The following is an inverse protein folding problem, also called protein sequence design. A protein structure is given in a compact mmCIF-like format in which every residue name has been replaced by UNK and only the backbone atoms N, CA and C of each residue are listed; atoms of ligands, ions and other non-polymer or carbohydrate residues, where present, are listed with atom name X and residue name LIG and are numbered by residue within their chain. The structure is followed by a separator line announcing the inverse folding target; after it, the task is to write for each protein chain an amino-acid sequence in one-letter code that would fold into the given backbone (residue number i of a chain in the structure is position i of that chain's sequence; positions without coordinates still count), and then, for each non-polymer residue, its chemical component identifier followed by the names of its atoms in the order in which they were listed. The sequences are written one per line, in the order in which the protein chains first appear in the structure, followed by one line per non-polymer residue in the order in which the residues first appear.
data_IF_780997784007
#
_entry.id   IF_780997784007
#
_cell.length_a   1.000
_cell.length_b   1.000
_cell.length_c   1.000
_cell.angle_alpha   90.00
_cell.angle_beta   90.00
_cell.angle_gamma   90.00
#
_symmetry.space_group_name_H-M   'P 1'
#
loop_
_entity.id
_entity.type
_entity.pdbx_description
1 polymer ?
#
# COMPACT_ATOMS: atom_id res chain seq x y z
N UNK A 1 -1.39 -14.41 -3.59
CA UNK A 1 -1.15 -15.59 -4.90
C UNK A 1 -2.39 -16.65 -4.50
N UNK A 2 -2.41 -17.43 -3.35
CA UNK A 2 -3.00 -18.66 -3.30
C UNK A 2 -4.30 -18.56 -2.91
N UNK A 3 -4.94 -17.37 -3.20
CA UNK A 3 -6.39 -16.47 -3.34
C UNK A 3 -6.97 -17.47 -4.85
N UNK A 4 -5.63 -17.08 -6.05
CA UNK A 4 -6.48 -17.42 -7.36
C UNK A 4 -6.60 -18.72 -7.38
N UNK A 5 -6.40 -20.10 -6.91
CA UNK A 5 -6.57 -21.52 -7.03
C UNK A 5 -8.24 -21.49 -6.39
N UNK A 6 -7.96 -20.50 -5.34
CA UNK A 6 -9.61 -20.92 -4.56
C UNK A 6 -10.38 -20.09 -5.40
N UNK A 7 -10.35 -19.04 -5.87
CA UNK A 7 -11.79 -17.98 -6.48
C UNK A 7 -11.98 -18.09 -7.85
N UNK A 8 -10.91 -18.90 -8.40
CA UNK A 8 -11.03 -19.53 -10.05
C UNK A 8 -11.15 -17.82 -11.09
N UNK A 9 -10.55 -16.46 -10.17
CA UNK A 9 -10.59 -15.29 -10.72
C UNK A 9 -9.91 -14.83 -11.54
N UNK A 10 -10.27 -14.34 -12.98
CA UNK A 10 -9.83 -14.00 -14.03
C UNK A 10 -8.66 -12.64 -13.96
N UNK A 11 -9.30 -11.50 -12.81
CA UNK A 11 -7.97 -10.62 -12.79
C UNK A 11 -8.39 -10.39 -10.62
N UNK A 12 -6.69 -10.13 -10.70
CA UNK A 12 -6.10 -9.96 -9.49
C UNK A 12 -5.93 -8.19 -9.73
N UNK A 13 -6.64 -7.83 -8.82
CA UNK A 13 -5.90 -6.13 -8.41
C UNK A 13 -5.44 -6.02 -6.63
N UNK A 14 -4.09 -5.45 -6.78
CA UNK A 14 -3.19 -5.58 -5.83
C UNK A 14 -3.07 -3.85 -5.56
N UNK A 15 -4.06 -3.11 -4.64
CA UNK A 15 -4.19 -2.27 -4.80
C UNK A 15 -4.38 -1.44 -3.36
N UNK A 16 -3.69 -0.15 -3.50
CA UNK A 16 -3.12 0.59 -1.81
C UNK A 16 -2.00 -0.13 -1.12
N UNK A 17 -1.82 1.05 -0.35
CA UNK A 17 -0.20 0.34 0.40
C UNK A 17 0.56 -0.54 0.30
N UNK A 18 0.74 -0.30 -0.72
CA UNK A 18 2.05 -2.01 -1.20
C UNK A 18 3.24 -1.63 -0.65
N UNK A 19 3.57 -0.67 0.32
CA UNK A 19 4.98 -0.97 1.04
C UNK A 19 4.80 -1.25 2.81
N UNK A 20 5.88 -1.58 3.37
CA UNK A 20 5.54 -2.39 4.62
C UNK A 20 5.63 -1.32 5.81
N UNK A 21 5.79 -1.52 6.56
CA UNK A 21 5.66 -0.75 7.86
C UNK A 21 7.23 0.39 8.84
N UNK A 22 8.29 -0.69 8.74
CA UNK A 22 9.38 -0.35 9.16
C UNK A 22 10.53 -1.09 9.09
N UNK A 23 11.25 -0.39 9.63
CA UNK A 23 12.86 -1.62 9.51
C UNK A 23 12.94 -1.84 10.69
N UNK A 24 13.20 -3.46 10.92
CA UNK A 24 14.20 -4.03 12.05
C UNK A 24 15.24 -4.30 11.58
N UNK A 25 16.44 -3.65 12.21
CA UNK A 25 17.91 -4.25 11.94
C UNK A 25 18.32 -5.23 12.62
N UNK A 26 19.47 -6.29 11.60
CA UNK A 26 19.71 -7.45 12.21
C UNK A 26 20.82 -7.23 12.83
N UNK A 27 21.32 -6.91 14.26
CA UNK A 27 22.53 -6.24 14.06
C UNK A 27 23.55 -7.24 14.38
N UNK A 28 24.67 -7.62 13.53
CA UNK A 28 25.60 -9.00 13.65
C UNK A 28 26.54 -8.12 14.95
N UNK A 29 26.81 -9.24 15.94
CA UNK A 29 27.61 -8.98 17.23
C UNK A 29 29.42 -9.83 16.85
N UNK A 30 28.83 -11.24 16.12
CA UNK A 30 30.19 -11.49 15.72
C UNK A 30 29.71 -12.90 14.92
N UNK A 31 30.47 -13.71 14.31
CA UNK A 31 30.26 -14.58 13.55
C UNK A 31 28.89 -15.73 13.60
N UNK A 32 28.49 -15.90 14.76
CA UNK A 32 27.32 -16.60 15.19
C UNK A 32 26.22 -16.17 15.90
N UNK A 33 26.50 -14.69 16.40
CA UNK A 33 25.38 -13.44 17.39
C UNK A 33 25.18 -12.83 16.62
N UNK A 34 23.57 -12.69 16.77
CA UNK A 34 22.89 -11.16 15.96
C UNK A 34 21.93 -11.02 17.22
N UNK A 35 21.81 -9.94 17.31
CA UNK A 35 20.21 -9.54 17.91
C UNK A 35 19.51 -8.39 17.35
N UNK A 36 18.32 -8.53 17.44
CA UNK A 36 16.61 -7.94 16.96
C UNK A 36 16.39 -7.21 18.13
N UNK A 37 16.04 -5.82 17.71
CA UNK A 37 15.37 -5.65 18.61
C UNK A 37 13.57 -4.70 18.21
N UNK A 38 12.76 -5.87 17.87
CA UNK A 38 11.53 -5.45 17.21
C UNK A 38 10.57 -5.01 18.54
N UNK A 39 9.77 -3.88 18.59
CA UNK A 39 8.95 -3.57 19.23
C UNK A 39 9.65 -3.38 21.34
N UNK A 40 10.93 -2.76 21.13
CA UNK A 40 11.69 -2.72 22.32
C UNK A 40 12.05 -3.53 22.90
N UNK A 41 11.95 -4.79 22.64
CA UNK A 41 12.22 -6.06 23.33
C UNK A 41 13.94 -6.81 22.57
N UNK A 42 14.84 -6.81 22.90
CA UNK A 42 16.08 -7.31 22.35
C UNK A 42 16.10 -8.74 22.32
N UNK A 43 15.79 -9.52 21.11
CA UNK A 43 16.21 -10.69 20.75
C UNK A 43 17.38 -11.27 20.30
N UNK A 44 17.99 -12.30 20.93
CA UNK A 44 19.51 -12.54 20.36
C UNK A 44 19.03 -14.14 19.89
N UNK A 45 20.16 -14.21 18.90
CA UNK A 45 20.31 -15.48 17.88
C UNK A 45 21.70 -16.39 17.97
N UNK A 46 21.89 -17.43 18.30
CA UNK A 46 22.90 -17.83 18.32
C UNK A 46 23.03 -18.88 17.10
N UNK A 47 22.08 -19.07 16.23
CA UNK A 47 21.71 -19.92 15.29
C UNK A 47 21.12 -19.30 14.15
N UNK A 48 21.90 -19.00 12.69
CA UNK A 48 21.41 -18.40 11.47
C UNK A 48 19.93 -19.06 10.81
N UNK A 49 19.65 -20.16 11.07
CA UNK A 49 18.60 -20.74 10.73
C UNK A 49 17.16 -19.75 11.63
N UNK A 50 16.85 -20.11 13.14
CA UNK A 50 16.51 -19.97 13.94
C UNK A 50 16.24 -18.09 13.62
N UNK A 51 17.08 -17.31 13.28
CA UNK A 51 17.00 -15.94 12.97
C UNK A 51 16.32 -15.46 11.64
N UNK A 52 16.47 -16.38 10.85
CA UNK A 52 16.12 -16.35 9.75
C UNK A 52 14.49 -16.85 9.47
N UNK A 53 13.92 -17.61 10.58
CA UNK A 53 12.89 -18.17 10.84
C UNK A 53 11.75 -16.87 11.56
N UNK A 54 12.64 -16.36 12.46
CA UNK A 54 12.16 -14.90 12.89
C UNK A 54 12.00 -13.87 11.75
N UNK A 55 12.99 -13.87 11.34
CA UNK A 55 13.01 -12.48 10.18
C UNK A 55 11.80 -12.94 8.87
N UNK A 56 11.48 -14.21 8.64
CA UNK A 56 10.30 -14.48 7.80
C UNK A 56 9.00 -14.08 8.45
N UNK A 57 8.47 -14.13 9.58
CA UNK A 57 7.79 -13.60 10.40
C UNK A 57 7.63 -12.64 10.36
N UNK A 58 8.97 -11.51 10.83
CA UNK A 58 9.05 -10.15 10.64
C UNK A 58 8.66 -9.43 9.50
N UNK A 59 9.16 -10.31 8.08
CA UNK A 59 8.42 -10.26 6.65
C UNK A 59 6.96 -10.27 6.29
N UNK A 60 6.38 -11.28 7.02
CA UNK A 60 5.24 -11.32 6.73
C UNK A 60 4.31 -10.41 7.82
N UNK A 61 4.71 -9.58 8.50
CA UNK A 61 4.12 -8.58 9.13
C UNK A 61 4.31 -7.56 8.60
N UNK A 62 5.21 -7.07 7.63
CA UNK A 62 5.28 -6.35 7.12
C UNK A 62 6.39 -5.41 7.33
N UNK A 63 7.63 -6.06 8.37
CA UNK A 63 8.97 -5.60 8.40
C UNK A 63 10.20 -5.68 7.82
N UNK A 64 10.77 -4.56 6.64
CA UNK A 64 11.57 -4.80 6.53
C UNK A 64 13.22 -5.24 7.20
N UNK A 65 13.84 -6.43 6.69
CA UNK A 65 14.89 -6.61 7.73
C UNK A 65 16.30 -6.11 6.42
N UNK A 66 17.34 -5.84 7.62
CA UNK A 66 18.65 -5.92 6.67
C UNK A 66 19.88 -5.89 7.80
N UNK A 67 20.80 -6.89 7.77
CA UNK A 67 21.84 -6.58 8.14
C UNK A 67 23.43 -5.84 8.73
N UNK A 68 23.46 -5.29 9.64
CA UNK A 68 24.47 -4.37 9.78
C UNK A 68 24.90 -4.70 11.50
N UNK A 69 26.16 -3.83 11.17
CA UNK A 69 27.17 -3.95 12.41
C UNK A 69 27.04 -3.04 13.44
N UNK A 70 27.15 -2.57 14.69
CA UNK A 70 26.73 -1.69 15.90
C UNK A 70 27.05 -0.35 15.22
N UNK A 71 28.44 -0.02 14.61
CA UNK A 71 28.74 1.36 13.87
C UNK A 71 28.01 1.79 12.60
N UNK A 72 27.51 1.02 12.07
CA UNK A 72 26.72 1.14 10.98
C UNK A 72 25.12 1.06 11.42
N UNK A 73 24.62 0.64 12.71
CA UNK A 73 23.85 1.22 13.11
C UNK A 73 23.90 2.77 13.78
N UNK A 74 25.04 2.82 14.51
CA UNK A 74 25.24 4.24 14.78
C UNK A 74 25.41 5.47 13.74
N UNK A 75 25.52 5.10 13.32
CA UNK A 75 26.23 5.86 11.75
C UNK A 75 24.47 6.32 11.33
N UNK A 76 23.91 5.39 11.18
CA UNK A 76 22.23 5.82 10.56
C UNK A 76 21.52 5.93 11.74
N UNK A 77 21.81 6.00 13.17
CA UNK A 77 21.00 6.75 14.26
C UNK A 77 21.14 8.11 13.80
N UNK A 78 22.48 8.65 13.51
CA UNK A 78 22.70 10.01 13.30
C UNK A 78 22.68 11.04 11.75
N UNK A 79 22.11 9.96 10.91
CA UNK A 79 22.20 10.33 9.83
C UNK A 79 20.89 9.97 9.28
N UNK A 80 19.74 11.02 9.57
CA UNK A 80 18.30 10.24 8.50
C UNK A 80 17.85 10.60 7.83
N UNK A 81 18.72 11.31 6.75
CA UNK A 81 18.65 11.12 5.16
C UNK A 81 19.16 9.42 5.15
N UNK A 82 20.30 9.54 5.76
CA UNK A 82 20.25 7.54 5.35
C UNK A 82 19.86 6.54 5.70
N UNK A 83 18.53 6.96 6.25
CA UNK A 83 17.77 6.22 6.95
C UNK A 83 16.83 6.01 6.44
N UNK A 84 16.57 7.20 5.80
CA UNK A 84 15.39 7.35 4.24
C UNK A 84 15.61 6.73 3.02
N UNK A 85 16.56 6.68 2.71
CA UNK A 85 17.30 6.48 1.37
C UNK A 85 17.16 4.77 1.43
N UNK A 86 18.01 4.07 2.76
CA UNK A 86 17.75 2.61 3.30
C UNK A 86 16.47 1.82 2.71
N UNK A 87 15.32 2.70 3.87
CA UNK A 87 13.68 2.55 3.87
C UNK A 87 13.33 2.29 2.23
N UNK A 88 13.59 3.29 1.53
CA UNK A 88 13.26 3.19 -0.02
C UNK A 88 13.82 2.40 -1.00
N UNK A 89 14.95 2.06 -0.55
CA UNK A 89 15.74 0.98 -0.82
C UNK A 89 15.44 -0.59 -0.78
N UNK A 90 15.16 -0.92 0.48
CA UNK A 90 14.00 -1.96 1.21
C UNK A 90 12.74 -1.90 0.64
N UNK A 91 11.96 -1.16 0.58
CA UNK A 91 10.52 -0.67 -0.17
C UNK A 91 10.73 -1.45 -1.01
N UNK A 92 11.70 -0.89 -2.34
CA UNK A 92 11.37 -1.14 -3.93
C UNK A 92 12.24 -2.64 -3.80
N UNK A 93 12.79 -3.21 -3.18
CA UNK A 93 13.45 -4.59 -3.21
C UNK A 93 12.60 -5.37 -3.12
N UNK A 94 11.24 -4.99 -1.93
CA UNK A 94 10.71 -6.00 -1.28
C UNK A 94 9.31 -6.14 -2.53
N UNK A 95 9.45 -5.17 -3.22
CA UNK A 95 8.13 -4.92 -4.02
C UNK A 95 8.25 -5.89 -5.42
N UNK A 96 9.97 -5.02 -6.10
CA UNK A 96 10.23 -6.77 -6.90
C UNK A 96 10.42 -7.69 -7.17
N UNK A 97 11.11 -7.73 -5.38
CA UNK A 97 10.51 -9.79 -5.35
C UNK A 97 9.17 -10.08 -5.59
N UNK A 98 8.00 -9.41 -4.69
CA UNK A 98 6.67 -9.91 -4.93
C UNK A 98 6.22 -9.85 -6.32
N UNK A 99 6.30 -8.85 -6.93
CA UNK A 99 6.07 -8.86 -8.74
C UNK A 99 7.12 -10.21 -9.26
N UNK A 100 7.97 -10.50 -8.66
CA UNK A 100 8.82 -11.69 -9.97
C UNK A 100 8.24 -12.73 -9.20
N UNK A 101 7.26 -12.82 -8.17
CA UNK A 101 6.47 -13.92 -7.92
C UNK A 101 5.01 -14.37 -8.61
N UNK A 102 4.59 -12.84 -8.43
CA UNK A 102 3.67 -12.70 -9.46
C UNK A 102 3.88 -13.51 -11.04
N UNK A 103 5.03 -13.21 -11.31
CA UNK A 103 5.21 -13.60 -12.67
C UNK A 103 5.17 -15.05 -12.91
N UNK A 104 6.20 -15.32 -11.79
CA UNK A 104 6.70 -17.00 -11.44
C UNK A 104 4.83 -17.61 -11.62
N UNK A 105 4.39 -17.27 -10.63
CA UNK A 105 3.39 -18.36 -10.18
C UNK A 105 2.21 -17.68 -10.56
N UNK A 106 1.62 -16.38 -11.32
CA UNK A 106 0.30 -16.34 -11.47
C UNK A 106 0.29 -16.54 -13.25
N UNK A 107 -0.83 -17.67 -13.13
CA UNK A 107 -1.25 -17.58 -15.02
C UNK A 107 -1.46 -16.86 -16.19
N UNK A 108 -0.63 -16.65 -17.09
CA UNK A 108 -0.90 -15.68 -17.47
C UNK A 108 -1.91 -15.03 -18.69
N UNK A 109 -3.32 -15.93 -18.47
CA UNK A 109 -4.44 -16.31 -18.89
C UNK A 109 -4.99 -14.62 -17.98
N UNK A 110 -4.28 -14.87 -16.57
CA UNK A 110 -4.96 -13.81 -15.31
C UNK A 110 -4.39 -12.37 -15.31
N UNK A 111 -4.97 -11.33 -15.29
CA UNK A 111 -4.74 -10.02 -15.75
C UNK A 111 -4.27 -9.75 -14.00
N UNK A 112 -3.20 -9.27 -13.81
CA UNK A 112 -2.94 -8.45 -12.51
C UNK A 112 -2.52 -7.14 -13.20
N UNK A 113 -3.49 -6.23 -12.04
CA UNK A 113 -3.30 -5.00 -11.69
C UNK A 113 -2.56 -4.10 -10.51
N UNK A 114 -1.79 -3.83 -10.42
CA UNK A 114 -0.79 -3.08 -9.37
C UNK A 114 -0.98 -1.60 -9.26
N UNK A 115 -2.10 -1.13 -8.28
CA UNK A 115 -1.80 0.25 -8.06
C UNK A 115 -1.21 0.58 -6.63
N UNK A 116 -0.40 1.83 -6.49
CA UNK A 116 0.25 2.21 -5.25
C UNK A 116 -0.60 2.90 -4.48
N UNK A 117 -0.74 2.91 -3.05
CA UNK A 117 -1.52 3.92 -2.31
C UNK A 117 -1.56 5.04 -1.77
N UNK A 118 -1.48 5.55 -0.55
CA UNK A 118 -1.11 7.17 -0.23
C UNK A 118 -0.05 6.62 0.36
N UNK A 119 0.70 5.43 1.08
CA UNK A 119 1.28 5.35 2.30
C UNK A 119 2.56 5.25 1.17
N UNK A 120 2.22 4.70 -0.16
CA UNK A 120 2.88 4.46 -1.13
C UNK A 120 4.27 5.35 -1.82
N UNK A 121 5.45 5.89 -1.40
CA UNK A 121 6.82 6.29 -1.92
C UNK A 121 6.52 6.35 -3.69
N UNK A 122 6.86 7.89 -4.09
CA UNK A 122 6.74 8.02 -5.73
C UNK A 122 7.46 6.85 -6.44
N UNK A 123 8.50 6.39 -5.51
CA UNK A 123 9.94 5.43 -6.42
C UNK A 123 9.48 4.01 -6.82
N UNK A 124 8.87 3.54 -5.97
CA UNK A 124 7.58 2.16 -6.02
C UNK A 124 7.04 2.28 -7.48
N UNK A 125 6.71 3.46 -8.03
CA UNK A 125 6.29 3.16 -9.60
C UNK A 125 6.99 3.03 -9.99
N UNK A 126 8.32 2.97 -10.61
CA UNK A 126 8.91 2.55 -11.38
C UNK A 126 9.62 1.32 -11.22
N UNK A 127 9.23 0.99 -10.04
CA UNK A 127 9.41 -0.85 -9.87
C UNK A 127 8.19 -1.58 -9.87
N UNK A 128 7.34 -0.91 -10.51
CA UNK A 128 5.75 -1.70 -10.97
C UNK A 128 6.07 -1.72 -11.97
N UNK A 129 6.11 0.06 -12.96
CA UNK A 129 6.05 -0.11 -14.31
C UNK A 129 7.45 -0.79 -14.88
N UNK A 130 8.71 -0.97 -14.18
CA UNK A 130 9.64 -2.34 -14.91
C UNK A 130 8.88 -3.87 -15.09
N UNK A 131 7.59 -4.34 -14.65
CA UNK A 131 7.35 -5.42 -14.87
C UNK A 131 5.85 -5.21 -15.82
N UNK A 132 6.23 -4.29 -16.66
CA UNK A 132 4.45 -4.01 -17.31
C UNK A 132 4.24 -5.24 -18.48
N UNK A 133 5.21 -6.23 -18.82
CA UNK A 133 5.32 -7.25 -19.49
C UNK A 133 4.14 -8.31 -18.90
N UNK A 134 4.34 -8.31 -17.80
CA UNK A 134 3.21 -9.02 -16.88
C UNK A 134 1.74 -8.16 -16.21
N UNK A 135 2.75 -7.08 -15.54
CA UNK A 135 1.22 -6.57 -14.77
C UNK A 135 0.99 -5.13 -15.34
N UNK A 136 0.17 -4.59 -15.38
CA UNK A 136 -0.87 -3.29 -15.53
C UNK A 136 -0.85 -2.52 -14.54
N UNK A 137 -0.26 -1.59 -14.79
CA UNK A 137 -0.23 0.13 -13.81
C UNK A 137 -0.95 0.40 -14.48
N UNK A 138 -2.22 1.30 -13.32
CA UNK A 138 -3.55 1.31 -13.95
C UNK A 138 -3.71 2.83 -14.01
N UNK A 139 -2.72 3.59 -13.51
CA UNK A 139 -2.87 5.05 -13.42
C UNK A 139 -2.67 5.92 -14.92
N UNK A 140 -3.44 6.88 -14.81
CA UNK A 140 -3.83 7.74 -16.33
C UNK A 140 -4.15 7.07 -17.43
N UNK A 141 -5.18 6.26 -17.13
CA UNK A 141 -5.46 5.27 -18.42
C UNK A 141 -6.44 4.57 -17.99
N UNK A 142 -7.67 3.80 -19.14
CA UNK A 142 -8.48 2.87 -18.91
C UNK A 142 -7.82 1.67 -19.33
N UNK A 143 -8.85 0.53 -17.87
CA UNK A 143 -8.03 -0.28 -17.87
C UNK A 143 -9.37 -1.14 -17.94
N UNK A 144 -9.24 -2.39 -19.11
CA UNK A 144 -10.35 -3.00 -19.34
C UNK A 144 -10.11 -4.57 -18.48
N UNK A 145 -11.36 -4.46 -17.40
CA UNK A 145 -10.81 -5.86 -16.65
C UNK A 145 -11.55 -6.79 -17.71
N UNK A 146 -12.78 -7.21 -18.02
CA UNK A 146 -13.00 -8.04 -19.33
C UNK A 146 -13.92 -7.36 -20.34
N UNK A 147 -14.23 -7.86 -21.66
CA UNK A 147 -14.81 -7.27 -22.99
C UNK A 147 -16.07 -6.03 -22.09
N UNK A 148 -16.14 -5.36 -21.09
CA UNK A 148 -17.47 -5.11 -20.84
C UNK A 148 -17.32 -3.94 -19.76
N UNK A 149 -16.28 -4.27 -18.75
CA UNK A 149 -16.43 -3.62 -17.72
C UNK A 149 -14.49 -2.95 -17.52
N UNK A 150 -15.48 -1.01 -18.09
CA UNK A 150 -14.23 -0.62 -18.09
C UNK A 150 -13.21 -0.07 -17.18
N UNK A 151 -12.25 0.17 -16.02
CA UNK A 151 -11.94 0.66 -14.88
C UNK A 151 -10.83 2.01 -15.01
N UNK A 152 -11.12 2.71 -13.93
CA UNK A 152 -10.38 4.23 -13.63
C UNK A 152 -9.37 3.96 -12.41
N UNK A 153 -8.52 4.39 -11.98
CA UNK A 153 -7.89 4.15 -10.93
C UNK A 153 -7.67 5.26 -10.31
N UNK A 154 -6.76 5.75 -8.84
CA UNK A 154 -6.82 6.93 -8.18
C UNK A 154 -5.66 6.79 -6.93
N UNK A 155 -4.60 6.47 -6.98
CA UNK A 155 -3.75 6.55 -6.38
C UNK A 155 -3.93 7.69 -4.86
N UNK A 156 -4.20 8.96 -5.19
CA UNK A 156 -4.43 9.87 -4.14
C UNK A 156 -5.59 9.89 -3.26
N UNK A 157 -5.72 10.16 -2.08
CA UNK A 157 -6.46 10.68 -0.97
C UNK A 157 -6.63 11.93 -0.30
N UNK A 158 -7.57 12.29 0.12
CA UNK A 158 -7.58 13.63 0.93
C UNK A 158 -6.79 13.44 2.12
N UNK A 159 -6.60 14.63 2.52
CA UNK A 159 -5.30 14.90 3.44
C UNK A 159 -5.37 14.13 5.08
N UNK A 160 -4.80 13.49 5.39
CA UNK A 160 -4.52 12.20 6.78
C UNK A 160 -3.45 12.97 7.75
N UNK A 161 -3.81 12.43 8.63
CA UNK A 161 -3.38 12.66 9.84
C UNK A 161 -1.19 12.81 9.43
N UNK A 162 -1.10 11.89 8.75
CA UNK A 162 0.07 11.39 9.07
C UNK A 162 0.79 11.74 7.50
N UNK A 163 0.54 12.65 6.65
CA UNK A 163 1.53 13.31 6.23
C UNK A 163 2.25 12.32 5.11
N UNK A 164 1.37 11.58 4.29
CA UNK A 164 1.97 10.82 3.41
C UNK A 164 1.86 11.50 2.13
N UNK A 165 2.85 10.26 1.38
CA UNK A 165 3.38 11.17 -0.42
C UNK A 165 1.82 11.36 -1.41
N UNK A 166 1.00 10.56 -1.26
CA UNK A 166 -0.08 10.82 -2.22
C UNK A 166 -1.28 11.64 -1.53
N UNK A 167 -0.97 13.19 -0.81
CA UNK A 167 -2.12 13.44 -0.12
C UNK A 167 -2.42 14.90 -1.38
N UNK A 168 -3.81 14.82 -1.71
CA UNK A 168 -3.87 16.51 -1.92
C UNK A 168 -5.30 16.79 -1.45
N UNK A 169 -5.63 18.44 -1.49
CA UNK A 169 -6.69 18.63 -0.73
C UNK A 169 -7.88 18.48 -1.81
N UNK A 170 -9.28 18.49 -1.54
CA UNK A 170 -10.29 17.73 -1.45
C UNK A 170 -10.71 18.43 -3.09
N UNK A 171 -10.71 19.63 -3.24
CA UNK A 171 -10.82 20.43 -4.67
C UNK A 171 -9.80 20.19 -5.33
N UNK A 172 -8.42 19.75 -5.83
CA UNK A 172 -7.54 19.31 -6.40
C UNK A 172 -7.83 17.96 -6.11
N UNK A 173 -8.32 17.19 -5.42
CA UNK A 173 -8.89 15.48 -5.96
C UNK A 173 -9.96 15.27 -6.39
N UNK A 174 -11.13 16.26 -6.20
CA UNK A 174 -11.95 16.18 -7.39
C UNK A 174 -11.41 16.50 -8.89
N UNK A 175 -10.89 17.04 -8.95
CA UNK A 175 -10.28 18.13 -10.35
C UNK A 175 -9.76 16.64 -11.12
N UNK A 176 -8.47 15.85 -10.43
CA UNK A 176 -8.09 14.42 -10.62
C UNK A 176 -8.93 13.48 -10.97
N UNK A 177 -10.34 13.16 -10.27
CA UNK A 177 -11.27 12.20 -10.27
C UNK A 177 -11.57 12.44 -11.19
N UNK A 178 -12.26 14.03 -11.68
CA UNK A 178 -13.17 14.52 -13.42
C UNK A 178 -12.51 14.33 -14.14
N UNK A 179 -11.14 14.16 -14.34
CA UNK A 179 -10.17 13.88 -15.38
C UNK A 179 -9.96 12.47 -16.04
N UNK A 180 -10.03 11.54 -14.30
CA UNK A 180 -10.33 9.77 -14.66
C UNK A 180 -11.61 9.45 -15.08
N UNK A 181 -13.03 10.26 -14.89
CA UNK A 181 -13.95 9.91 -15.34
C UNK A 181 -14.26 10.18 -17.26
N UNK A 182 -13.56 11.70 -17.67
CA UNK A 182 -13.41 12.03 -18.48
C UNK A 182 -12.55 10.93 -19.75
N UNK A 183 -12.05 10.12 -19.06
CA UNK A 183 -11.58 9.19 -19.63
C UNK A 183 -12.52 7.97 -20.70
N UNK A 184 -13.58 7.41 -19.72
CA UNK A 184 -14.16 6.61 -20.16
C UNK A 184 -15.45 7.11 -20.74
N UNK A 185 -16.06 6.60 -21.63
CA UNK A 185 -17.17 7.04 -22.53
C UNK A 185 -18.40 7.00 -21.42
N UNK A 186 -19.59 8.08 -21.73
CA UNK A 186 -20.70 8.42 -20.91
C UNK A 186 -21.44 7.01 -20.59
N UNK A 187 -21.57 6.15 -21.70
CA UNK A 187 -22.54 4.98 -22.63
C UNK A 187 -22.04 4.28 -21.60
N UNK A 188 -20.61 4.01 -21.18
CA UNK A 188 -19.97 3.32 -20.38
C UNK A 188 -20.04 2.60 -18.57
N UNK A 189 -20.49 4.09 -18.28
CA UNK A 189 -20.56 4.60 -16.48
C UNK A 189 -21.24 3.30 -15.93
N UNK A 190 -22.08 2.89 -16.64
CA UNK A 190 -23.16 1.86 -16.22
C UNK A 190 -22.48 0.67 -15.90
N UNK A 191 -21.42 0.51 -16.14
CA UNK A 191 -20.07 -0.55 -16.36
C UNK A 191 -18.56 -0.45 -15.58
N UNK A 192 -18.75 0.49 -15.65
CA UNK A 192 -17.74 1.60 -14.62
C UNK A 192 -17.11 0.89 -13.60
N UNK A 193 -16.16 0.87 -13.61
CA UNK A 193 -15.58 -0.12 -11.92
C UNK A 193 -14.46 1.00 -11.84
N UNK A 194 -14.62 1.59 -10.68
CA UNK A 194 -13.43 2.84 -10.05
C UNK A 194 -12.73 2.25 -8.79
N UNK A 195 -11.48 1.84 -9.18
CA UNK A 195 -10.74 1.64 -7.95
C UNK A 195 -9.67 2.77 -7.31
N UNK A 196 -10.35 3.07 -6.28
CA UNK A 196 -9.64 4.58 -5.62
C UNK A 196 -9.52 4.09 -4.23
N UNK A 197 -8.10 4.60 -4.27
CA UNK A 197 -7.79 4.35 -2.86
C UNK A 197 -8.35 5.14 -1.67
N UNK A 198 -8.79 6.69 -1.67
CA UNK A 198 -9.40 6.99 -0.52
C UNK A 198 -10.86 6.29 -1.01
N UNK A 199 -11.83 6.09 0.21
CA UNK A 199 -13.33 5.69 0.94
C UNK A 199 -14.41 6.77 0.44
N UNK A 200 -15.53 6.44 -0.18
CA UNK A 200 -16.21 7.66 -0.14
C UNK A 200 -16.35 7.91 0.94
N UNK A 201 -16.49 9.91 1.54
CA UNK A 201 -17.34 9.99 3.13
C UNK A 201 -18.77 9.85 3.17
N UNK A 202 -18.34 9.54 4.46
CA UNK A 202 -19.85 9.33 5.08
C UNK A 202 -20.57 8.11 4.93
N UNK A 203 -19.66 7.28 4.42
CA UNK A 203 -19.77 5.35 5.07
C UNK A 203 -19.26 4.85 6.13
N UNK A 204 -19.79 3.19 5.60
CA UNK A 204 -19.23 2.36 6.31
C UNK A 204 -17.75 2.46 6.35
N UNK A 205 -17.36 1.96 4.98
CA UNK A 205 -15.92 2.15 4.37
C UNK A 205 -14.89 3.22 5.35
N UNK A 206 -15.75 4.39 5.34
CA UNK A 206 -14.32 5.58 5.98
C UNK A 206 -14.15 5.66 7.21
N UNK A 207 -15.00 4.85 8.03
CA UNK A 207 -14.99 4.49 9.65
C UNK A 207 -13.43 4.18 10.42
N UNK A 208 -13.03 5.53 10.66
CA UNK A 208 -11.16 5.20 11.55
C UNK A 208 -11.57 5.38 12.93
N UNK A 209 -10.87 4.65 13.60
CA UNK A 209 -10.67 5.41 15.10
C UNK A 209 -10.14 6.81 14.78
N UNK A 210 -10.41 7.88 15.47
CA UNK A 210 -10.71 9.21 15.95
C UNK A 210 -8.87 9.35 16.70
N UNK A 211 -8.24 10.23 16.19
CA UNK A 211 -6.99 10.18 17.07
C UNK A 211 -6.57 11.71 17.06
N UNK A 212 -5.94 12.25 18.43
CA UNK A 212 -5.87 13.00 18.89
C UNK A 212 -4.44 13.88 18.50
N UNK A 213 -3.73 14.96 18.84
CA UNK A 213 -3.36 16.01 17.86
C UNK A 213 -1.33 15.04 18.33
N UNK A 214 -0.99 14.00 19.27
CA UNK A 214 -0.10 13.13 19.23
C UNK A 214 -0.43 11.91 18.76
N UNK A 215 -1.41 11.62 17.83
CA UNK A 215 -1.92 10.31 17.02
C UNK A 215 -2.03 9.42 17.57
N UNK A 216 -2.46 9.32 19.23
CA UNK A 216 -3.44 8.47 20.07
C UNK A 216 -4.71 8.45 19.73
N UNK A 217 -4.93 7.46 19.95
CA UNK A 217 -6.86 6.68 19.44
C UNK A 217 -7.46 7.16 20.70
N UNK A 218 -8.80 8.14 20.71
CA UNK A 218 -9.37 9.22 21.49
C UNK A 218 -10.00 7.41 21.67
N UNK A 219 -10.45 7.50 23.32
CA UNK A 219 -11.79 6.56 23.81
C UNK A 219 -12.49 6.89 23.99
N UNK A 220 -14.24 6.18 24.59
CA UNK A 220 -14.98 6.12 25.33
C UNK A 220 -15.24 6.35 26.15
N UNK A 221 -15.88 6.60 27.38
CA UNK A 221 -15.98 6.29 28.68
C UNK A 221 -16.03 4.55 28.65
N UNK A 222 -16.51 3.88 27.72
CA UNK A 222 -16.58 2.18 28.08
C UNK A 222 -15.48 1.36 27.38
N UNK A 223 -14.36 2.57 27.16
CA UNK A 223 -13.27 2.26 26.47
C UNK A 223 -12.95 1.73 24.84
N UNK A 224 -14.21 2.06 24.47
CA UNK A 224 -14.32 1.72 22.72
C UNK A 224 -13.40 3.09 22.51
N UNK A 225 -12.92 2.76 20.89
CA UNK A 225 -12.30 3.62 20.36
C UNK A 225 -13.66 4.62 20.19
N UNK A 226 -13.13 5.97 19.77
CA UNK A 226 -14.62 7.33 19.19
C UNK A 226 -13.99 6.87 17.81
N UNK A 227 -14.85 6.73 16.57
CA UNK A 227 -15.32 6.15 15.10
C UNK A 227 -15.57 7.75 14.67
N UNK A 228 -14.63 8.18 13.47
CA UNK A 228 -15.10 9.13 12.32
C UNK A 228 -15.12 8.82 11.24
N UNK A 229 -15.81 9.81 10.41
CA UNK A 229 -15.47 9.40 9.12
C UNK A 229 -14.04 10.16 8.55
N UNK A 230 -13.51 9.52 7.80
CA UNK A 230 -12.21 10.00 7.29
C UNK A 230 -12.13 10.01 5.54
N UNK A 231 -13.21 9.35 4.95
CA UNK A 231 -13.26 9.21 3.37
C UNK A 231 -13.11 10.86 2.98
N UNK A 232 -12.97 10.68 1.76
CA UNK A 232 -13.23 11.92 0.97
C UNK A 232 -14.65 12.29 0.26
N UNK A 233 -14.72 13.32 0.32
CA UNK A 233 -15.95 14.29 -0.27
C UNK A 233 -16.07 14.69 -1.55
N UNK A 234 -14.85 14.34 -2.40
CA UNK A 234 -14.54 14.42 -3.64
C UNK A 234 -15.06 13.23 -4.64
N UNK A 235 -14.37 11.84 -3.71
CA UNK A 235 -14.97 10.89 -3.77
C UNK A 235 -16.59 10.19 -4.25
N UNK A 236 -16.46 11.01 -2.51
CA UNK A 236 -18.15 11.02 -3.02
C UNK A 236 -19.11 11.31 -3.96
N UNK A 237 -18.47 12.69 -4.08
CA UNK A 237 -19.26 13.51 -5.01
C UNK A 237 -18.85 12.80 -6.33
N UNK A 238 -18.47 12.16 -6.70
CA UNK A 238 -18.06 11.57 -8.26
C UNK A 238 -18.69 10.82 -8.38
N UNK A 239 -18.71 10.13 -7.45
CA UNK A 239 -19.43 8.81 -7.23
C UNK A 239 -21.30 8.77 -7.66
N UNK A 240 -21.73 9.96 -6.61
CA UNK A 240 -22.67 9.98 -6.88
C UNK A 240 -23.25 11.03 -8.13
N UNK A 241 -22.50 11.57 -8.70
CA UNK A 241 -22.87 12.72 -10.36
C UNK A 241 -22.68 11.69 -11.06
N UNK A 242 -22.22 10.40 -11.13
CA UNK A 242 -21.73 9.64 -12.40
C UNK A 242 -22.03 7.90 -11.98
N UNK A 243 -22.45 7.42 -10.72
CA UNK A 243 -23.10 6.44 -10.45
C UNK A 243 -22.28 5.30 -11.19
N UNK A 244 -21.37 5.17 -10.89
CA UNK A 244 -20.26 4.02 -11.72
C UNK A 244 -20.94 2.48 -11.03
N UNK A 245 -20.72 1.28 -11.65
CA UNK A 245 -20.92 0.49 -11.36
C UNK A 245 -20.57 -0.23 -9.74
N UNK A 246 -19.38 -0.03 -9.97
CA UNK A 246 -19.00 -0.13 -8.50
C UNK A 246 -17.65 0.42 -7.76
N UNK A 247 -17.30 1.17 -6.85
CA UNK A 247 -16.19 1.41 -6.66
C UNK A 247 -15.37 0.23 -5.40
N UNK A 248 -14.17 0.20 -5.98
CA UNK A 248 -13.08 -0.51 -5.23
C UNK A 248 -12.48 0.69 -4.09
N UNK A 249 -11.78 0.68 -3.29
CA UNK A 249 -11.58 1.47 -1.85
C UNK A 249 -10.87 0.57 -0.93
N UNK A 250 -9.47 0.96 -0.15
CA UNK A 250 -8.92 0.54 0.27
C UNK A 250 -7.47 0.56 0.04
#
# INVERSE_FOLDING_TARGET
MNAVPGYKADVILLCGDLTGKAIVPVVKVKENEWYINPFGKIERFYSREKLEQRLDMLRNQGYYTFEATKEEIAELQQNPKKVDELFANLMKERLDEWLKMVEEKIPKEIKVIVMPGNDDIFEIDEVIKAHEDRIIYPLEKVVYLDDKHPMISCEYVNPTPWDTPREMKEEDLMRKLEKEFRRVDQKEYKYLVCNFHAPPYDTMLDLAPKLDKNLNVVTRLDGSPEMVHVGSKAVRHVLEKYQPRLGLHG
#
